data_IF_640728979532
#
_entry.id   IF_640728979532
#
_cell.length_a   1.000
_cell.length_b   1.000
_cell.length_c   1.000
_cell.angle_alpha   90.00
_cell.angle_beta   90.00
_cell.angle_gamma   90.00
#
_symmetry.space_group_name_H-M   'P 1'
#
loop_
_entity.id
_entity.type
_entity.pdbx_description
1 polymer ?
#
# COMPACT_ATOMS: atom_id res chain seq x y z
N UNK A 1 -32.62 -27.45 -10.05
CA UNK A 1 -31.95 -26.18 -11.14
C UNK A 1 -31.32 -25.12 -10.00
N UNK A 2 -30.99 -25.52 -8.59
CA UNK A 2 -30.73 -24.43 -7.57
C UNK A 2 -29.14 -24.08 -7.87
N UNK A 3 -28.27 -25.10 -8.41
CA UNK A 3 -26.94 -25.20 -8.25
C UNK A 3 -25.99 -24.45 -9.12
N UNK A 4 -26.74 -23.78 -10.26
CA UNK A 4 -26.16 -23.18 -11.15
C UNK A 4 -25.84 -21.90 -11.09
N UNK A 5 -27.37 -21.33 -10.50
CA UNK A 5 -27.06 -19.73 -9.78
C UNK A 5 -25.97 -19.61 -8.43
N UNK A 6 -25.65 -20.62 -7.75
CA UNK A 6 -24.54 -20.37 -6.82
C UNK A 6 -23.14 -20.12 -7.49
N UNK A 7 -23.06 -21.24 -8.31
CA UNK A 7 -21.49 -21.23 -8.89
C UNK A 7 -21.11 -19.76 -9.85
N UNK A 8 -22.36 -19.09 -10.31
CA UNK A 8 -21.90 -18.12 -10.81
C UNK A 8 -22.04 -16.54 -9.79
N UNK A 9 -22.53 -17.16 -8.90
CA UNK A 9 -22.39 -15.86 -7.96
C UNK A 9 -20.40 -15.70 -7.39
N UNK A 10 -20.32 -17.27 -7.03
CA UNK A 10 -19.39 -17.03 -6.51
C UNK A 10 -17.78 -17.12 -7.35
N UNK A 11 -18.23 -17.61 -8.83
CA UNK A 11 -17.53 -16.80 -10.18
C UNK A 11 -17.13 -15.78 -9.94
N UNK A 12 -18.30 -15.00 -9.83
CA UNK A 12 -18.45 -13.11 -10.08
C UNK A 12 -17.57 -12.90 -8.86
N UNK A 13 -17.54 -13.33 -7.97
CA UNK A 13 -16.88 -12.84 -6.73
C UNK A 13 -15.69 -12.80 -6.26
N UNK A 14 -15.28 -14.33 -7.16
CA UNK A 14 -13.72 -14.42 -7.39
C UNK A 14 -13.09 -13.47 -8.29
N UNK A 15 -13.85 -13.12 -9.08
CA UNK A 15 -13.59 -12.59 -10.52
C UNK A 15 -13.12 -11.29 -10.22
N UNK A 16 -13.81 -10.58 -9.33
CA UNK A 16 -13.85 -9.25 -9.19
C UNK A 16 -12.93 -8.78 -8.33
N UNK A 17 -12.44 -9.92 -7.50
CA UNK A 17 -11.65 -9.91 -6.31
C UNK A 17 -10.58 -10.13 -6.83
N UNK A 18 -10.04 -10.66 -7.65
CA UNK A 18 -8.62 -10.62 -8.48
C UNK A 18 -8.71 -9.65 -9.37
N UNK A 19 -9.53 -9.06 -10.37
CA UNK A 19 -9.50 -7.81 -11.00
C UNK A 19 -9.11 -6.64 -9.85
N UNK A 20 -9.62 -6.49 -9.39
CA UNK A 20 -9.34 -5.51 -7.77
C UNK A 20 -7.94 -5.40 -7.19
N UNK A 21 -7.07 -6.55 -6.92
CA UNK A 21 -5.96 -6.62 -6.34
C UNK A 21 -4.88 -6.08 -7.12
N UNK A 22 -4.66 -6.08 -7.98
CA UNK A 22 -3.83 -4.97 -9.25
C UNK A 22 -3.81 -3.43 -9.15
N UNK A 23 -4.99 -3.17 -8.94
CA UNK A 23 -5.51 -1.61 -8.30
C UNK A 23 -4.90 -1.44 -7.17
N UNK A 24 -5.40 -2.39 -5.90
CA UNK A 24 -4.67 -2.23 -4.31
C UNK A 24 -3.23 -2.08 -4.70
N UNK A 25 -2.57 -2.89 -5.37
CA UNK A 25 -0.85 -2.75 -5.51
C UNK A 25 -0.91 -0.87 -6.26
N UNK A 26 -1.12 -1.05 -7.70
CA UNK A 26 -1.04 0.22 -8.66
C UNK A 26 -1.16 1.44 -7.63
N UNK A 27 -2.47 2.12 -7.06
CA UNK A 27 -2.77 3.08 -6.91
C UNK A 27 -2.16 3.57 -5.39
N UNK A 28 -1.56 2.83 -4.43
CA UNK A 28 -0.47 3.41 -3.17
C UNK A 28 0.49 3.32 -4.23
N UNK A 29 1.39 2.58 -4.78
CA UNK A 29 2.92 2.72 -5.74
C UNK A 29 2.66 3.99 -6.48
N UNK A 30 1.37 4.32 -7.86
CA UNK A 30 2.02 5.73 -7.93
C UNK A 30 1.51 6.75 -7.36
N UNK A 31 0.18 6.73 -6.07
CA UNK A 31 0.11 7.80 -5.06
C UNK A 31 1.96 7.92 -4.56
N UNK A 32 2.70 6.90 -3.82
CA UNK A 32 3.73 7.14 -3.30
C UNK A 32 4.95 7.71 -4.42
N UNK A 33 4.58 7.11 -5.49
CA UNK A 33 5.59 8.18 -6.89
C UNK A 33 5.62 9.37 -6.65
N UNK A 34 3.96 9.44 -7.00
CA UNK A 34 4.24 11.00 -7.42
C UNK A 34 4.01 12.16 -5.96
N UNK A 35 3.97 11.36 -4.57
CA UNK A 35 4.90 12.17 -3.48
C UNK A 35 6.43 12.02 -3.49
N UNK A 36 6.95 11.07 -4.22
CA UNK A 36 8.20 10.84 -4.21
C UNK A 36 8.86 12.50 -4.89
N UNK A 37 7.99 12.36 -6.26
CA UNK A 37 8.50 13.22 -7.35
C UNK A 37 8.41 14.92 -6.89
N UNK A 38 7.15 15.00 -6.51
CA UNK A 38 6.93 15.98 -5.82
C UNK A 38 7.92 16.63 -4.67
N UNK A 39 8.64 15.65 -3.68
CA UNK A 39 9.06 15.84 -3.02
C UNK A 39 10.73 16.19 -3.45
N UNK A 40 10.45 15.68 -4.52
CA UNK A 40 12.23 15.96 -5.00
C UNK A 40 12.07 17.72 -5.52
N UNK A 41 11.38 17.71 -6.38
CA UNK A 41 11.29 18.89 -6.62
C UNK A 41 11.40 20.15 -5.77
N UNK A 42 10.28 19.66 -4.78
CA UNK A 42 9.96 21.26 -3.89
C UNK A 42 10.82 20.87 -2.48
N UNK A 43 11.38 19.93 -2.47
CA UNK A 43 12.09 19.46 -0.84
C UNK A 43 13.37 19.17 -0.70
N UNK A 44 13.87 18.05 -1.69
CA UNK A 44 15.30 17.38 -1.70
C UNK A 44 16.37 18.40 -2.22
N UNK A 45 15.84 19.33 -2.87
CA UNK A 45 16.76 19.91 -3.93
C UNK A 45 17.40 20.95 -2.93
N UNK A 46 16.84 21.28 -2.14
CA UNK A 46 17.47 22.58 -1.28
C UNK A 46 17.80 22.05 0.00
N UNK A 47 16.47 21.12 0.59
CA UNK A 47 17.57 20.14 1.74
C UNK A 47 18.42 19.29 2.19
N UNK A 48 18.83 18.88 0.71
CA UNK A 48 19.81 17.84 1.11
C UNK A 48 20.90 17.53 0.37
N UNK A 49 21.25 18.93 -0.84
CA UNK A 49 21.89 19.74 -1.31
C UNK A 49 22.79 18.60 -2.35
N UNK A 50 24.24 18.22 -1.85
CA UNK A 50 24.94 17.54 -2.52
C UNK A 50 24.72 15.91 -2.23
N UNK A 51 24.17 15.77 -0.56
CA UNK A 51 23.26 14.49 -0.61
C UNK A 51 22.29 14.16 -1.20
N UNK A 52 21.50 14.90 -1.66
CA UNK A 52 20.36 13.94 -2.20
C UNK A 52 20.17 13.31 -3.33
N UNK A 53 21.38 12.96 -4.21
CA UNK A 53 21.72 11.89 -4.90
C UNK A 53 21.81 11.04 -4.36
N UNK A 54 22.44 10.98 -3.26
CA UNK A 54 22.16 9.11 -2.26
C UNK A 54 20.48 9.31 -1.83
N UNK A 55 20.10 10.09 -1.14
CA UNK A 55 18.82 10.01 -0.69
C UNK A 55 17.99 9.73 -1.61
N UNK A 56 18.07 10.23 -3.22
CA UNK A 56 17.26 10.00 -4.32
C UNK A 56 17.53 8.22 -4.00
N UNK A 57 18.17 7.65 -4.38
CA UNK A 57 18.79 6.34 -4.63
C UNK A 57 18.00 5.67 -3.68
N UNK A 58 18.54 6.19 -2.40
CA UNK A 58 17.88 5.17 -1.30
C UNK A 58 16.38 5.68 -0.95
N UNK A 59 15.65 5.95 -1.13
CA UNK A 59 14.36 6.36 -1.39
C UNK A 59 13.46 4.93 -2.72
N UNK A 60 14.43 5.35 -3.81
CA UNK A 60 13.79 4.29 -4.82
C UNK A 60 13.96 3.23 -4.36
N UNK A 61 15.50 2.30 -4.09
CA UNK A 61 15.30 1.49 -3.70
C UNK A 61 14.35 0.71 -2.40
N UNK A 62 14.16 1.23 -1.77
CA UNK A 62 13.18 1.42 -0.80
C UNK A 62 11.59 1.14 -1.17
N UNK A 63 11.16 2.34 -1.92
CA UNK A 63 10.19 1.94 -2.75
C UNK A 63 9.93 0.23 -3.09
N UNK A 64 10.93 -0.17 -4.10
CA UNK A 64 11.12 -1.09 -4.92
C UNK A 64 10.94 -2.75 -4.65
N UNK A 65 12.17 -2.19 -3.27
CA UNK A 65 12.58 -3.45 -2.57
C UNK A 65 12.03 -3.32 -0.76
N UNK A 66 11.31 -2.11 -0.90
CA UNK A 66 10.72 -2.65 0.78
C UNK A 66 9.14 -2.12 0.47
N UNK A 67 8.47 -1.15 -0.17
CA UNK A 67 7.00 -1.12 -0.01
C UNK A 67 6.54 -2.24 -1.20
N UNK A 68 6.64 -2.04 -1.95
CA UNK A 68 6.36 -2.82 -3.25
C UNK A 68 5.90 -4.93 -3.45
N UNK A 69 7.03 -5.38 -2.20
CA UNK A 69 6.59 -6.15 -2.25
C UNK A 69 5.23 -6.52 -0.74
N UNK A 70 5.91 -5.48 0.34
CA UNK A 70 4.74 -5.27 1.21
C UNK A 70 3.29 -4.65 0.98
N UNK A 71 2.87 -4.23 -0.14
CA UNK A 71 1.48 -3.74 -0.97
C UNK A 71 1.17 -5.12 -1.27
N UNK A 72 1.84 -5.97 -2.32
CA UNK A 72 1.63 -6.92 -2.48
C UNK A 72 1.26 -8.11 -1.63
N UNK A 73 2.27 -8.13 -0.56
CA UNK A 73 1.62 -9.19 0.47
C UNK A 73 0.36 -8.85 1.01
N UNK A 74 0.00 -7.66 1.55
CA UNK A 74 -1.28 -7.35 1.92
C UNK A 74 -2.39 -7.28 0.88
N UNK A 75 -2.41 -7.15 -0.34
CA UNK A 75 -3.43 -7.07 -1.40
C UNK A 75 -3.74 -8.20 -1.83
N UNK A 76 -2.40 -9.39 -1.40
CA UNK A 76 -2.86 -11.06 -1.22
C UNK A 76 -3.52 -11.21 0.13
N UNK A 77 -3.36 -10.42 1.22
CA UNK A 77 -4.21 -10.81 2.41
C UNK A 77 -5.45 -10.72 2.25
N UNK A 78 -6.34 -11.78 2.80
CA UNK A 78 -8.05 -11.76 3.44
C UNK A 78 -8.46 -10.46 3.70
N UNK A 79 -9.60 -10.00 3.45
CA UNK A 79 -10.27 -8.84 4.25
C UNK A 79 -10.06 -9.67 5.53
N UNK A 80 -10.71 -10.75 6.33
CA UNK A 80 -10.72 -11.28 7.63
C UNK A 80 -9.48 -11.21 7.91
N UNK A 81 -8.36 -11.17 7.29
CA UNK A 81 -6.90 -10.82 8.44
C UNK A 81 -6.65 -9.53 8.67
N UNK A 82 -8.07 -8.53 8.70
CA UNK A 82 -7.72 -7.02 9.13
C UNK A 82 -7.00 -7.08 10.31
N UNK A 83 -7.12 -7.83 11.12
CA UNK A 83 -5.92 -7.45 12.50
C UNK A 83 -4.20 -7.76 12.02
N UNK A 84 -3.89 -8.82 10.99
CA UNK A 84 -2.41 -8.90 10.48
C UNK A 84 -2.10 -7.75 9.96
N UNK A 85 -3.44 -6.95 8.78
CA UNK A 85 -2.78 -5.57 8.23
C UNK A 85 -2.55 -4.51 9.30
N UNK A 86 -3.11 -4.33 10.43
CA UNK A 86 -2.73 -2.97 11.29
C UNK A 86 -1.43 -3.60 12.04
N UNK A 87 -1.32 -4.51 11.97
CA UNK A 87 0.32 -5.25 12.29
C UNK A 87 1.26 -4.54 11.47
N UNK A 88 1.17 -4.85 10.21
CA UNK A 88 1.89 -4.88 9.60
C UNK A 88 2.22 -2.96 8.84
N UNK A 89 1.41 -2.22 9.39
CA UNK A 89 1.53 -0.99 9.04
C UNK A 89 2.20 -0.09 9.80
N UNK A 90 3.04 -0.04 11.61
CA UNK A 90 3.64 0.02 12.27
C UNK A 90 4.93 -0.73 11.97
N UNK A 91 4.82 -1.89 11.31
CA UNK A 91 5.92 -2.74 11.41
C UNK A 91 7.33 -1.68 10.66
N UNK A 92 6.67 -1.15 9.60
CA UNK A 92 7.85 -1.14 8.78
C UNK A 92 8.68 0.35 9.17
N UNK A 93 7.97 1.45 9.49
CA UNK A 93 8.07 2.56 10.80
C UNK A 93 9.11 2.08 11.48
N UNK A 94 8.40 1.47 12.31
CA UNK A 94 9.62 0.29 13.16
C UNK A 94 11.07 -0.03 12.99
N UNK A 95 10.49 -0.91 12.06
CA UNK A 95 12.03 -1.03 11.59
C UNK A 95 12.95 0.00 10.81
N UNK A 96 12.80 0.98 10.46
CA UNK A 96 13.03 2.05 9.75
C UNK A 96 13.93 3.10 11.14
N UNK A 97 13.34 3.32 12.00
CA UNK A 97 13.43 3.88 12.54
C UNK A 97 13.93 2.93 13.95
N UNK A 98 14.03 1.90 14.62
CA UNK A 98 14.84 1.19 14.86
C UNK A 98 16.86 1.06 14.40
N UNK A 99 15.80 0.87 12.88
CA UNK A 99 18.04 1.11 12.15
C UNK A 99 18.45 1.95 11.63
N UNK A 100 17.57 3.12 11.48
CA UNK A 100 18.03 4.11 10.71
C UNK A 100 17.85 5.76 11.45
N UNK A 101 17.11 5.83 12.61
CA UNK A 101 16.99 7.10 13.19
C UNK A 101 18.24 7.79 13.97
N UNK A 102 18.97 7.08 14.36
CA UNK A 102 20.38 7.89 14.76
C UNK A 102 21.33 8.36 13.72
N UNK A 103 21.37 7.80 12.72
CA UNK A 103 22.41 8.18 11.58
C UNK A 103 21.34 8.96 10.26
N UNK A 104 19.71 8.66 10.08
CA UNK A 104 19.67 9.27 9.23
C UNK A 104 17.70 9.57 9.75
N UNK A 105 17.39 10.59 10.42
CA UNK A 105 16.48 10.57 11.11
C UNK A 105 15.32 10.90 9.67
N UNK A 106 15.61 11.98 9.07
CA UNK A 106 14.60 12.68 8.18
C UNK A 106 14.29 11.59 7.24
N UNK A 107 15.51 11.02 6.36
CA UNK A 107 15.22 9.80 5.47
C UNK A 107 13.77 8.92 6.00
N UNK A 108 13.93 8.24 7.28
CA UNK A 108 13.52 7.64 8.18
C UNK A 108 11.58 7.85 7.88
N UNK A 109 11.92 9.48 8.49
CA UNK A 109 10.38 10.04 8.61
C UNK A 109 9.46 10.13 7.47
N UNK A 110 10.72 10.41 6.09
CA UNK A 110 9.80 10.35 5.04
C UNK A 110 9.42 9.16 4.32
N UNK A 111 10.23 7.99 4.28
CA UNK A 111 10.14 6.86 4.23
C UNK A 111 8.67 6.33 4.86
N UNK A 112 8.69 6.53 6.62
CA UNK A 112 7.56 6.44 7.33
C UNK A 112 6.39 7.09 6.64
N UNK A 113 5.97 8.40 6.26
CA UNK A 113 5.26 9.18 5.70
C UNK A 113 4.64 8.54 4.15
N UNK A 114 5.46 8.01 3.17
CA UNK A 114 5.30 7.74 1.93
C UNK A 114 4.73 6.31 2.21
N UNK A 115 4.94 5.23 3.07
CA UNK A 115 4.30 3.89 3.74
C UNK A 115 3.16 4.40 4.05
N UNK A 116 2.98 4.82 5.29
CA UNK A 116 1.39 5.37 5.67
C UNK A 116 0.31 5.95 4.87
N UNK A 117 1.09 7.18 3.85
CA UNK A 117 -0.08 7.31 2.71
C UNK A 117 -0.14 6.00 1.83
N UNK A 118 0.92 5.28 1.79
CA UNK A 118 0.54 4.13 0.53
C UNK A 118 -0.68 3.17 1.26
N UNK A 119 -0.31 2.89 2.57
CA UNK A 119 -1.12 2.04 3.24
C UNK A 119 -2.79 2.57 3.48
N UNK A 120 -2.93 3.66 3.93
CA UNK A 120 -4.45 4.51 3.68
C UNK A 120 -4.89 4.89 2.78
N UNK A 121 -4.18 4.43 1.45
CA UNK A 121 -4.81 4.54 0.01
C UNK A 121 -5.01 3.39 -0.29
N UNK A 122 -4.25 2.59 0.02
CA UNK A 122 -4.37 1.01 -0.06
C UNK A 122 -5.92 0.32 0.79
N UNK A 123 -6.19 0.72 1.70
CA UNK A 123 -7.11 0.63 2.79
C UNK A 123 -8.78 1.30 2.20
N UNK A 124 -8.28 2.28 1.71
CA UNK A 124 -9.80 3.01 1.25
C UNK A 124 -10.02 2.58 -0.14
N UNK A 125 -9.15 1.98 -0.74
CA UNK A 125 -9.65 1.07 -2.13
C UNK A 125 -9.97 -0.10 -1.73
N UNK A 126 -9.55 -0.77 -0.96
CA UNK A 126 -9.88 -2.32 -0.09
C UNK A 126 -11.26 -1.83 0.55
N UNK A 127 -11.35 -1.35 1.22
CA UNK A 127 -12.49 -0.99 2.12
C UNK A 127 -14.23 -0.80 0.83
N UNK A 128 -13.32 0.38 0.25
CA UNK A 128 -14.14 0.96 -0.59
C UNK A 128 -15.02 0.05 -1.79
N UNK A 129 -13.96 -0.63 -2.26
CA UNK A 129 -14.15 -1.55 -3.23
C UNK A 129 -15.09 -2.68 -2.57
N UNK A 130 -14.38 -3.10 -1.73
CA UNK A 130 -15.20 -4.24 -1.27
C UNK A 130 -16.61 -4.20 -1.13
N UNK A 131 -17.32 -2.70 -0.42
CA UNK A 131 -18.11 -2.38 0.30
C UNK A 131 -19.00 -2.33 -1.14
N UNK A 132 -18.66 -1.83 -2.06
CA UNK A 132 -19.42 -1.97 -3.51
C UNK A 132 -19.60 -3.18 -4.08
N UNK A 133 -18.80 -4.17 -3.71
CA UNK A 133 -19.01 -5.25 -4.30
C UNK A 133 -20.24 -5.97 -3.32
N UNK A 134 -19.77 -6.42 -2.04
CA UNK A 134 -20.53 -6.71 -1.04
C UNK A 134 -22.15 -5.82 -1.73
N UNK A 135 -22.76 -5.13 -1.69
CA UNK A 135 -23.44 -4.10 -2.06
C UNK A 135 -24.08 -4.79 -3.17
N UNK A 136 -23.54 -4.57 -4.12
CA UNK A 136 -23.58 -5.02 -5.58
C UNK A 136 -24.04 -6.95 -5.27
N UNK A 137 -23.65 -7.11 -5.28
CA UNK A 137 -23.96 -9.34 -4.85
C UNK A 137 -24.62 -9.42 -3.96
N UNK A 138 -25.26 -8.53 -3.20
CA UNK A 138 -26.26 -8.80 -1.47
C UNK A 138 -25.09 -9.96 -0.82
N UNK A 139 -24.22 -9.67 -0.40
CA UNK A 139 -23.04 -10.42 0.33
C UNK A 139 -23.06 -9.63 1.47
N UNK A 140 -23.69 -10.81 2.72
CA UNK A 140 -23.83 -10.44 3.84
C UNK A 140 -22.27 -9.43 4.26
N UNK A 141 -22.11 -8.37 5.04
CA UNK A 141 -20.87 -7.40 5.59
C UNK A 141 -20.60 -8.34 6.04
N UNK A 142 -19.04 -8.55 6.18
CA UNK A 142 -18.09 -9.10 7.16
C UNK A 142 -17.67 -8.37 8.13
#
# INVERSE_FOLDING_TARGET
MKGITGMDKDFRRFFCEVMCRPAMVIAPMLCVLILHDAGYHYFYREAFGRYGVGVIIALNWALWHGMLPTFILMALLPLRLIKAHYLLVPLIPGVLFGFGASTHLMLCVLLSLYWLTGCLVMFYIKYAVYRRIAQRFNLSPL
#
